data_IF_528779729965
#
_entry.id   IF_528779729965
#
_cell.length_a   1.000
_cell.length_b   1.000
_cell.length_c   1.000
_cell.angle_alpha   90.00
_cell.angle_beta   90.00
_cell.angle_gamma   90.00
#
_symmetry.space_group_name_H-M   'P 1'
#
loop_
_entity.id
_entity.type
_entity.pdbx_description
1 polymer ?
#
# COMPACT_ATOMS: atom_id res chain seq x y z
N UNK A 1 -10.75 16.79 -19.79
CA UNK A 1 -9.42 16.99 -20.38
C UNK A 1 -8.18 16.83 -19.11
N UNK A 2 -7.60 16.30 -19.55
CA UNK A 2 -6.45 15.82 -18.40
C UNK A 2 -5.31 16.99 -18.36
N UNK A 3 -5.18 17.50 -17.16
CA UNK A 3 -4.17 18.72 -16.78
C UNK A 3 -2.65 18.01 -17.17
N UNK A 4 -2.15 18.46 -18.17
CA UNK A 4 -0.51 17.81 -18.40
C UNK A 4 -0.03 18.70 -17.92
N UNK A 5 0.35 19.83 -17.03
CA UNK A 5 1.36 20.63 -16.22
C UNK A 5 0.65 21.01 -15.42
N UNK A 6 1.64 21.64 -14.46
CA UNK A 6 1.19 22.74 -12.90
C UNK A 6 0.66 23.56 -13.25
N UNK A 7 0.76 24.38 -14.26
CA UNK A 7 -0.18 25.53 -14.75
C UNK A 7 -1.01 25.14 -16.52
N UNK A 8 -1.77 24.66 -17.04
CA UNK A 8 -2.65 24.40 -18.21
C UNK A 8 -3.54 25.97 -18.45
N UNK A 9 -3.59 25.88 -19.84
CA UNK A 9 -4.61 26.75 -20.04
C UNK A 9 -5.75 26.37 -21.12
N UNK A 10 -6.91 26.48 -20.59
CA UNK A 10 -7.90 26.14 -21.89
C UNK A 10 -8.84 27.41 -22.45
N UNK A 11 -8.52 27.20 -23.62
CA UNK A 11 -9.65 28.14 -24.17
C UNK A 11 -10.98 27.43 -24.53
N UNK A 12 -11.71 28.48 -24.77
CA UNK A 12 -13.21 28.04 -25.09
C UNK A 12 -13.85 29.31 -26.16
N UNK A 13 -14.03 28.89 -27.32
CA UNK A 13 -13.89 29.65 -28.39
C UNK A 13 -15.80 30.01 -28.96
N UNK A 14 -16.65 30.70 -29.48
CA UNK A 14 -17.94 30.50 -29.47
C UNK A 14 -17.79 31.42 -31.23
N UNK A 15 -18.13 30.47 -32.42
CA UNK A 15 -18.54 31.88 -33.21
C UNK A 15 -19.73 31.03 -33.67
N UNK A 16 -20.09 32.30 -34.76
CA UNK A 16 -21.56 32.56 -35.27
C UNK A 16 -21.17 32.14 -36.68
N UNK A 17 -22.37 31.01 -37.26
CA UNK A 17 -22.61 31.21 -38.94
C UNK A 17 -23.80 31.19 -39.80
N UNK A 18 -23.93 32.03 -40.16
CA UNK A 18 -24.97 33.06 -41.32
C UNK A 18 -25.77 31.17 -41.66
N UNK A 19 -27.06 32.00 -42.19
CA UNK A 19 -27.43 31.22 -43.10
C UNK A 19 -27.10 31.03 -44.43
N UNK A 20 -25.95 31.70 -44.88
CA UNK A 20 -25.31 31.62 -46.38
C UNK A 20 -24.00 30.91 -46.13
N UNK A 21 -23.40 30.59 -44.51
CA UNK A 21 -22.08 29.73 -44.19
C UNK A 21 -20.91 31.10 -43.66
N UNK A 22 -21.20 31.92 -44.09
CA UNK A 22 -19.97 33.07 -43.46
C UNK A 22 -19.68 32.61 -41.95
N UNK A 23 -18.74 32.67 -41.53
CA UNK A 23 -18.49 32.96 -40.39
C UNK A 23 -18.07 33.71 -39.37
N UNK A 24 -18.28 34.25 -38.70
CA UNK A 24 -17.64 35.34 -37.42
C UNK A 24 -15.78 35.27 -37.40
N UNK A 25 -15.73 36.50 -37.52
CA UNK A 25 -14.14 36.56 -37.73
C UNK A 25 -14.18 37.13 -36.58
N UNK A 26 -14.31 37.68 -35.51
CA UNK A 26 -13.96 37.90 -34.26
C UNK A 26 -15.21 37.02 -33.12
N UNK A 27 -14.65 35.55 -32.92
CA UNK A 27 -15.36 35.07 -32.01
C UNK A 27 -14.78 35.12 -30.45
N UNK A 28 -16.33 35.44 -29.64
CA UNK A 28 -16.21 35.15 -27.94
C UNK A 28 -15.28 33.88 -28.05
N UNK A 29 -14.04 34.72 -27.25
CA UNK A 29 -13.20 33.69 -26.50
C UNK A 29 -12.75 34.17 -24.89
N UNK A 30 -12.79 32.38 -24.53
CA UNK A 30 -12.76 32.46 -22.69
C UNK A 30 -11.49 32.05 -22.92
N UNK A 31 -10.80 32.25 -22.08
CA UNK A 31 -9.63 31.68 -22.13
C UNK A 31 -9.16 31.38 -19.89
N UNK A 32 -9.02 30.10 -19.83
CA UNK A 32 -9.53 29.50 -17.98
C UNK A 32 -8.10 29.01 -17.75
N UNK A 33 -7.41 29.54 -16.45
CA UNK A 33 -6.27 28.83 -16.47
C UNK A 33 -6.75 27.99 -15.47
N UNK A 34 -6.14 26.95 -15.38
CA UNK A 34 -6.20 25.67 -14.43
C UNK A 34 -5.00 24.91 -14.06
N UNK A 35 -4.89 24.92 -12.74
CA UNK A 35 -4.22 24.92 -11.85
C UNK A 35 -4.23 23.34 -11.36
N UNK A 36 -3.13 22.60 -11.58
CA UNK A 36 -2.75 21.20 -11.36
C UNK A 36 -3.59 21.21 -9.90
N UNK A 37 -4.01 20.10 -9.15
CA UNK A 37 -4.03 19.53 -7.40
C UNK A 37 -2.74 18.21 -7.50
N UNK A 38 -2.00 18.14 -6.41
CA UNK A 38 -1.11 16.84 -6.60
C UNK A 38 -2.00 15.74 -5.69
N UNK A 39 -1.52 14.82 -6.33
CA UNK A 39 -2.44 13.26 -5.78
C UNK A 39 -2.15 13.20 -4.65
N UNK A 40 -3.04 12.04 -3.99
CA UNK A 40 -2.52 11.96 -2.46
C UNK A 40 -3.23 9.98 -2.41
N UNK A 41 -2.54 9.62 -1.65
CA UNK A 41 -2.17 8.02 -1.60
C UNK A 41 -2.46 7.70 -0.34
N UNK A 42 -2.99 6.89 0.51
CA UNK A 42 -3.40 6.46 2.09
C UNK A 42 -3.49 4.97 1.73
N UNK A 43 -2.56 4.20 2.39
CA UNK A 43 -2.77 2.73 2.88
C UNK A 43 -4.38 2.07 2.85
N UNK A 44 -4.82 1.01 2.80
CA UNK A 44 -5.83 0.31 2.72
C UNK A 44 -5.30 -0.71 3.14
N UNK A 45 -5.70 -0.75 4.86
CA UNK A 45 -5.58 -2.19 5.37
C UNK A 45 -6.91 -2.98 5.67
N UNK A 46 -7.07 -3.79 4.96
CA UNK A 46 -8.13 -4.61 4.69
C UNK A 46 -8.57 -5.73 6.12
N UNK A 47 -9.38 -5.83 6.56
CA UNK A 47 -9.38 -6.61 7.94
C UNK A 47 -8.36 -6.13 9.16
N UNK A 48 -7.67 -4.81 9.14
CA UNK A 48 -6.88 -4.70 9.97
C UNK A 48 -7.36 -4.47 11.58
N UNK A 49 -7.18 -5.30 12.38
CA UNK A 49 -7.18 -4.54 13.75
C UNK A 49 -6.78 -3.69 14.01
N UNK A 50 -6.84 -2.86 14.56
CA UNK A 50 -6.17 -1.38 15.54
C UNK A 50 -5.25 -2.11 16.67
N UNK A 51 -4.49 -1.55 16.41
CA UNK A 51 -3.56 -1.71 17.45
C UNK A 51 -3.93 -1.52 19.32
N UNK A 52 -4.58 -0.31 19.41
CA UNK A 52 -4.99 -0.40 20.25
C UNK A 52 -6.43 -1.91 20.97
N UNK A 53 -6.80 -2.77 19.89
CA UNK A 53 -7.49 -3.88 20.02
C UNK A 53 -7.08 -4.76 20.68
N UNK A 54 -5.71 -4.92 20.19
CA UNK A 54 -5.19 -6.11 20.76
C UNK A 54 -4.16 -6.05 21.81
N UNK A 55 -3.22 -4.17 21.86
CA UNK A 55 -2.96 -4.25 22.92
C UNK A 55 -0.88 -4.10 22.70
N UNK A 56 -0.75 -4.37 20.90
CA UNK A 56 0.56 -4.75 20.43
C UNK A 56 0.58 -3.43 19.59
N UNK A 57 1.90 -3.10 19.41
CA UNK A 57 2.85 -1.83 18.45
C UNK A 57 3.74 -2.52 17.69
N UNK A 58 3.61 -3.59 17.39
CA UNK A 58 4.66 -4.76 16.85
C UNK A 58 3.77 -5.05 15.87
N UNK A 59 3.95 -5.20 14.19
CA UNK A 59 3.55 -6.10 12.96
C UNK A 59 4.32 -6.83 12.48
N UNK A 60 4.18 -8.13 12.65
CA UNK A 60 4.89 -9.14 12.52
C UNK A 60 4.27 -10.20 10.97
N UNK A 61 5.27 -10.08 10.19
CA UNK A 61 5.37 -10.65 8.71
C UNK A 61 6.11 -11.88 8.52
N UNK A 62 5.55 -13.11 7.82
CA UNK A 62 7.44 -13.85 7.26
C UNK A 62 7.59 -13.26 5.94
N UNK A 63 8.69 -13.36 5.46
CA UNK A 63 9.32 -12.47 4.29
C UNK A 63 8.44 -12.41 2.98
N UNK A 64 7.61 -12.46 3.25
CA UNK A 64 6.09 -12.05 2.18
C UNK A 64 5.15 -10.99 2.99
N UNK A 65 5.01 -9.57 2.27
CA UNK A 65 3.73 -9.41 2.36
C UNK A 65 2.76 -8.33 1.30
N UNK A 66 1.74 -8.49 1.31
CA UNK A 66 1.03 -7.57 0.51
C UNK A 66 0.22 -6.36 1.02
N UNK A 67 0.60 -4.88 0.53
CA UNK A 67 0.58 -3.83 0.64
C UNK A 67 -0.56 -3.12 -0.26
N UNK A 68 -1.57 -2.83 0.16
CA UNK A 68 -3.12 -2.20 -0.63
C UNK A 68 -2.97 -0.68 -0.34
N UNK A 69 -3.60 0.17 -1.54
CA UNK A 69 -3.53 1.90 -1.25
C UNK A 69 -4.69 2.00 -1.81
N UNK A 70 -5.25 3.52 -1.79
CA UNK A 70 -6.26 4.17 -2.22
C UNK A 70 -5.65 5.51 -3.23
N UNK A 71 -5.90 5.79 -3.98
CA UNK A 71 -4.95 7.33 -4.64
C UNK A 71 -6.30 8.15 -5.03
N UNK A 72 -6.36 9.58 -4.67
CA UNK A 72 -7.28 10.24 -5.24
C UNK A 72 -6.72 11.83 -5.80
N UNK A 73 -6.93 12.34 -6.59
CA UNK A 73 -6.96 13.54 -7.34
C UNK A 73 -7.62 14.11 -8.06
N UNK A 74 -8.09 15.36 -7.29
CA UNK A 74 -8.93 16.51 -7.68
C UNK A 74 -9.25 16.20 -9.25
N UNK A 75 -7.89 16.67 -9.66
CA UNK A 75 -7.92 16.49 -11.24
C UNK A 75 -8.29 15.02 -12.18
N UNK A 76 -8.99 14.19 -11.69
CA UNK A 76 -9.47 13.01 -11.88
C UNK A 76 -8.45 11.75 -11.68
N UNK A 77 -8.26 10.27 -10.90
CA UNK A 77 -7.41 9.32 -10.39
C UNK A 77 -6.90 8.76 -11.47
N UNK A 78 -7.29 9.04 -12.50
CA UNK A 78 -6.62 8.72 -14.62
C UNK A 78 -5.51 9.03 -14.35
N UNK A 79 -5.16 10.56 -13.77
CA UNK A 79 -4.23 11.14 -14.36
C UNK A 79 -2.99 10.76 -13.46
N UNK A 80 -2.85 10.28 -12.32
CA UNK A 80 -2.09 9.71 -11.99
C UNK A 80 -1.67 8.37 -12.44
N UNK A 81 -0.39 9.02 -12.83
CA UNK A 81 0.69 7.58 -13.80
C UNK A 81 1.85 6.50 -13.23
N UNK A 82 2.33 7.19 -12.38
CA UNK A 82 3.34 6.57 -11.68
C UNK A 82 3.14 6.43 -10.38
N UNK A 83 3.65 5.24 -9.74
CA UNK A 83 3.55 5.05 -8.64
C UNK A 83 5.14 4.25 -7.79
N UNK A 84 5.49 4.95 -6.81
CA UNK A 84 6.95 4.77 -6.70
C UNK A 84 6.78 3.92 -4.94
N UNK A 85 7.76 2.66 -4.97
CA UNK A 85 8.24 2.33 -3.77
C UNK A 85 9.07 2.00 -3.19
N UNK A 86 9.45 2.00 -2.23
CA UNK A 86 10.52 1.13 -1.79
C UNK A 86 10.61 0.80 0.13
N UNK A 87 11.94 -0.18 0.10
CA UNK A 87 12.01 -0.56 1.47
C UNK A 87 12.92 -0.18 2.17
N UNK A 88 12.92 0.36 3.41
CA UNK A 88 13.57 0.43 4.28
C UNK A 88 14.94 1.93 4.13
N UNK A 89 14.74 2.73 2.94
CA UNK A 89 15.39 3.76 2.45
C UNK A 89 14.73 4.44 1.79
N UNK A 90 14.77 5.65 1.73
CA UNK A 90 13.74 6.38 0.74
C UNK A 90 14.63 7.17 0.10
N UNK A 91 16.01 6.63 -0.08
CA UNK A 91 17.08 7.53 -0.99
C UNK A 91 16.48 7.49 -2.48
N UNK A 92 16.89 8.64 -3.37
CA UNK A 92 16.65 9.09 -4.26
C UNK A 92 16.61 8.36 -5.57
N UNK A 93 17.68 7.40 -5.51
CA UNK A 93 17.86 6.11 -6.48
C UNK A 93 17.12 4.84 -5.99
N UNK A 94 16.51 4.66 -4.80
CA UNK A 94 15.95 3.59 -4.14
C UNK A 94 14.69 3.84 -4.10
N UNK A 95 13.65 3.90 -5.27
CA UNK A 95 12.77 4.10 -5.65
C UNK A 95 12.50 3.24 -6.86
N UNK A 96 11.75 2.62 -6.63
CA UNK A 96 10.85 1.26 -7.61
C UNK A 96 9.91 2.25 -8.07
N UNK A 97 9.35 2.27 -9.75
CA UNK A 97 9.00 2.39 -9.99
C UNK A 97 7.49 1.38 -10.98
N UNK A 98 6.45 1.68 -10.21
CA UNK A 98 5.01 1.28 -10.80
C UNK A 98 4.47 1.79 -11.87
N UNK A 99 3.15 1.32 -12.09
CA UNK A 99 2.04 1.97 -12.59
C UNK A 99 1.05 2.56 -12.04
N UNK A 100 0.42 3.58 -12.51
CA UNK A 100 -0.20 4.55 -11.55
C UNK A 100 -1.83 3.77 -11.37
N UNK A 101 -2.15 2.49 -12.09
CA UNK A 101 -3.45 1.97 -12.01
C UNK A 101 -3.09 0.64 -11.16
N UNK A 102 -2.30 0.64 -10.39
CA UNK A 102 -2.46 -0.58 -9.26
C UNK A 102 -2.43 0.11 -8.25
N UNK A 103 -2.88 -0.84 -7.65
CA UNK A 103 -3.37 -0.82 -5.90
C UNK A 103 -3.08 -1.33 -4.96
N UNK A 104 -1.95 -2.26 -5.31
CA UNK A 104 -1.34 -3.46 -4.42
C UNK A 104 -0.32 -3.94 -4.95
N UNK A 105 0.81 -4.23 -3.81
CA UNK A 105 2.32 -4.93 -4.78
C UNK A 105 2.26 -5.63 -3.28
N UNK A 106 2.57 -7.27 -4.20
CA UNK A 106 3.01 -8.54 -3.28
C UNK A 106 4.47 -8.50 -2.81
N UNK A 107 5.47 -7.90 -2.06
CA UNK A 107 6.79 -8.55 -1.83
C UNK A 107 7.25 -9.57 -1.29
N UNK A 108 8.29 -9.79 -1.82
CA UNK A 108 9.16 -11.16 -1.45
C UNK A 108 10.20 -11.57 -1.26
N UNK A 109 10.59 -12.29 -0.27
CA UNK A 109 11.94 -12.14 0.11
C UNK A 109 12.30 -10.66 1.01
N UNK A 110 11.34 -10.60 1.77
CA UNK A 110 12.10 -9.32 2.50
C UNK A 110 12.91 -9.99 3.49
N UNK A 111 14.12 -8.64 3.93
CA UNK A 111 14.83 -9.40 4.71
C UNK A 111 14.37 -8.92 6.30
N UNK A 112 14.87 -10.53 6.58
CA UNK A 112 14.62 -10.76 8.20
C UNK A 112 15.18 -9.48 8.81
N UNK A 113 14.27 -9.49 10.21
CA UNK A 113 14.38 -8.22 11.07
C UNK A 113 13.33 -6.79 11.07
N UNK A 114 13.46 -5.33 11.33
CA UNK A 114 12.74 -4.88 11.85
C UNK A 114 12.71 -4.26 9.89
N UNK A 115 11.49 -3.64 9.20
CA UNK A 115 11.54 -3.11 8.13
C UNK A 115 10.39 -2.09 8.38
N UNK A 116 10.72 -1.34 6.93
CA UNK A 116 9.90 -0.13 6.33
C UNK A 116 9.42 0.19 5.12
N UNK A 117 8.11 -0.26 4.65
CA UNK A 117 8.00 0.30 3.60
C UNK A 117 7.36 1.86 3.08
N UNK A 118 7.82 2.45 1.71
CA UNK A 118 7.36 3.69 1.43
C UNK A 118 7.32 3.81 0.22
N UNK A 119 6.20 4.88 0.19
CA UNK A 119 5.71 4.82 -0.87
C UNK A 119 4.66 5.71 -1.45
N UNK A 120 4.92 6.79 -2.82
CA UNK A 120 4.08 7.91 -3.16
C UNK A 120 3.98 8.24 -4.58
N UNK A 121 2.69 8.64 -5.26
CA UNK A 121 2.70 8.88 -6.20
C UNK A 121 2.74 10.30 -7.24
N UNK A 122 2.83 10.09 -8.36
CA UNK A 122 2.88 11.01 -9.27
C UNK A 122 1.96 11.26 -10.13
N UNK A 123 1.05 12.47 -10.83
CA UNK A 123 0.49 12.44 -12.06
C UNK A 123 0.90 12.84 -13.32
N UNK A 124 0.48 13.09 -14.29
CA UNK A 124 0.90 13.18 -15.69
C UNK A 124 1.65 14.55 -15.08
N UNK A 125 1.09 15.47 -14.51
CA UNK A 125 1.94 16.83 -14.80
C UNK A 125 3.30 17.17 -14.08
N UNK A 126 3.17 16.03 -13.27
CA UNK A 126 4.68 15.83 -12.33
C UNK A 126 4.34 16.31 -10.82
N UNK A 127 3.14 16.92 -10.21
CA UNK A 127 3.21 16.63 -9.34
C UNK A 127 3.02 15.27 -8.38
N UNK A 128 3.28 15.72 -6.82
CA UNK A 128 4.25 14.52 -6.47
C UNK A 128 2.77 14.49 -5.08
N UNK A 129 2.36 13.23 -4.48
CA UNK A 129 2.04 12.88 -3.29
C UNK A 129 3.33 13.56 -2.47
N UNK A 130 2.98 13.15 -0.91
CA UNK A 130 3.37 13.06 0.16
C UNK A 130 3.48 11.58 0.38
N UNK A 131 5.48 11.26 0.86
CA UNK A 131 5.39 10.15 1.08
C UNK A 131 4.83 9.43 2.41
N UNK A 132 4.29 8.22 2.24
CA UNK A 132 3.61 7.85 3.10
C UNK A 132 4.56 6.60 3.63
N UNK A 133 4.48 6.03 4.85
CA UNK A 133 5.65 5.03 5.04
C UNK A 133 4.52 3.75 5.83
N UNK A 134 4.68 2.71 6.16
CA UNK A 134 4.42 1.49 7.11
C UNK A 134 5.77 0.95 7.49
N UNK A 135 5.61 1.05 8.81
CA UNK A 135 4.70 1.51 9.94
C UNK A 135 4.80 3.01 9.72
N UNK A 136 3.77 3.81 10.48
CA UNK A 136 3.94 5.11 10.33
C UNK A 136 3.93 5.28 11.73
N UNK A 137 5.13 5.53 12.49
CA UNK A 137 5.25 5.93 13.88
C UNK A 137 4.47 7.27 13.97
N UNK A 138 4.17 8.23 13.27
CA UNK A 138 3.35 8.95 13.65
C UNK A 138 1.63 9.11 14.07
N UNK A 139 1.45 7.99 13.72
CA UNK A 139 -0.26 7.26 13.86
C UNK A 139 0.14 6.43 14.88
N UNK A 140 -0.48 6.72 16.28
CA UNK A 140 -0.37 5.88 17.55
C UNK A 140 -1.22 4.48 17.67
N UNK A 141 -2.24 4.71 16.35
CA UNK A 141 -3.49 4.42 16.27
C UNK A 141 -2.85 2.67 14.92
N UNK A 142 -1.90 2.61 14.63
CA UNK A 142 -1.01 1.58 13.72
C UNK A 142 0.17 1.13 14.35
N UNK A 143 0.27 0.17 13.63
CA UNK A 143 1.95 -0.68 14.29
C UNK A 143 3.03 0.68 14.32
N UNK A 144 3.39 0.80 15.01
CA UNK A 144 4.98 1.03 15.38
C UNK A 144 6.41 0.60 14.70
N UNK A 145 5.94 -0.45 14.82
CA UNK A 145 7.37 -1.52 14.26
C UNK A 145 6.71 -2.45 13.16
N UNK A 146 7.55 -2.65 12.23
CA UNK A 146 7.10 -4.05 11.33
C UNK A 146 8.18 -5.27 11.26
N UNK A 147 8.20 -6.42 11.97
CA UNK A 147 9.02 -7.25 11.76
C UNK A 147 9.14 -7.75 10.81
N UNK A 148 9.93 -8.74 10.38
CA UNK A 148 9.73 -9.94 9.61
C UNK A 148 10.42 -10.47 10.23
N UNK A 149 9.62 -12.20 10.37
CA UNK A 149 10.47 -13.40 11.13
C UNK A 149 11.28 -13.93 10.24
N UNK A 150 11.92 -14.63 10.94
CA UNK A 150 12.59 -15.72 9.83
C UNK A 150 11.71 -17.07 10.17
N UNK A 151 11.70 -17.61 8.58
CA UNK A 151 11.24 -18.68 8.37
C UNK A 151 11.85 -20.21 8.78
N UNK A 152 11.36 -21.03 9.76
CA UNK A 152 12.07 -22.09 9.88
C UNK A 152 11.16 -23.51 9.27
N UNK A 153 12.03 -24.36 8.72
CA UNK A 153 11.41 -25.34 8.09
C UNK A 153 10.31 -24.88 6.37
N UNK A 154 9.48 -25.73 5.76
CA UNK A 154 8.34 -25.83 5.18
C UNK A 154 7.17 -25.92 5.64
N UNK A 155 7.14 -25.93 6.90
CA UNK A 155 5.47 -26.14 7.57
C UNK A 155 5.43 -24.72 8.06
N UNK A 156 3.83 -23.89 7.70
CA UNK A 156 3.32 -23.14 8.73
C UNK A 156 2.41 -23.59 9.35
N UNK A 157 2.24 -23.55 10.84
CA UNK A 157 1.25 -22.92 11.86
C UNK A 157 0.83 -21.78 11.73
N UNK A 158 -0.56 -21.51 11.57
CA UNK A 158 -1.10 -20.41 11.72
C UNK A 158 -1.92 -20.70 12.89
N UNK A 159 -1.91 -20.05 13.84
CA UNK A 159 -2.66 -19.72 15.06
C UNK A 159 -3.61 -18.53 14.90
N UNK A 160 -4.73 -18.60 14.96
CA UNK A 160 -6.10 -17.70 14.67
C UNK A 160 -7.17 -17.45 16.02
N UNK A 161 -6.18 -18.50 17.46
CA UNK A 161 -7.14 -18.43 18.19
C UNK A 161 -6.86 -17.37 19.79
N UNK A 162 -7.71 -16.35 19.39
CA UNK A 162 -7.23 -15.00 19.86
C UNK A 162 -7.89 -15.19 21.42
N UNK A 163 -7.68 -16.01 22.34
CA UNK A 163 -7.65 -16.16 23.63
C UNK A 163 -6.36 -17.36 24.32
N UNK A 164 -5.80 -16.50 24.98
CA UNK A 164 -4.67 -16.99 25.81
C UNK A 164 -4.72 -18.58 25.65
N UNK A 165 -4.03 -18.90 25.09
CA UNK A 165 -3.51 -20.83 25.07
C UNK A 165 -4.23 -21.48 26.21
N UNK A 166 -5.04 -20.88 26.96
CA UNK A 166 -5.49 -21.49 28.02
C UNK A 166 -6.08 -22.91 27.84
N UNK A 167 -6.34 -23.28 26.86
CA UNK A 167 -6.27 -24.80 26.53
C UNK A 167 -4.95 -25.80 25.79
N UNK A 168 -3.97 -24.66 25.86
CA UNK A 168 -2.61 -25.17 25.18
C UNK A 168 -2.87 -25.98 23.78
N UNK A 169 -3.36 -25.13 23.34
CA UNK A 169 -3.54 -25.91 21.86
C UNK A 169 -2.60 -25.99 21.23
N UNK A 170 -1.64 -24.65 21.09
CA UNK A 170 -0.27 -24.16 19.94
C UNK A 170 0.45 -24.90 20.31
N UNK A 171 0.66 -25.22 22.07
CA UNK A 171 1.75 -26.29 22.45
C UNK A 171 1.80 -27.24 22.14
N UNK A 172 0.55 -28.41 22.45
CA UNK A 172 0.18 -29.37 21.78
C UNK A 172 0.48 -29.42 20.46
N UNK A 173 -0.21 -29.01 19.74
CA UNK A 173 0.40 -29.25 17.89
C UNK A 173 1.97 -28.55 17.98
N UNK A 174 2.49 -27.52 18.51
CA UNK A 174 4.31 -28.02 18.40
C UNK A 174 4.72 -28.92 19.32
N UNK A 175 4.38 -29.76 20.07
CA UNK A 175 4.45 -30.90 20.80
C UNK A 175 5.09 -31.83 19.81
N UNK A 176 4.05 -31.74 18.36
CA UNK A 176 3.57 -33.08 17.42
C UNK A 176 4.69 -32.69 16.69
N UNK A 177 4.62 -31.69 16.18
CA UNK A 177 5.59 -31.14 15.32
C UNK A 177 6.97 -31.11 15.19
N UNK A 178 7.66 -31.20 16.83
CA UNK A 178 8.56 -31.31 17.01
C UNK A 178 9.03 -32.86 16.87
N UNK A 179 8.15 -33.30 17.13
CA UNK A 179 8.40 -35.00 16.80
C UNK A 179 8.55 -35.13 15.77
N UNK A 180 7.52 -34.78 14.58
CA UNK A 180 7.49 -35.28 13.31
C UNK A 180 8.41 -34.54 12.88
N UNK A 181 8.88 -33.29 13.04
CA UNK A 181 10.18 -32.43 11.81
C UNK A 181 11.23 -31.71 12.99
N UNK A 182 10.70 -31.72 13.74
CA UNK A 182 12.00 -31.21 14.80
C UNK A 182 11.42 -29.50 15.00
N UNK A 183 11.98 -29.14 16.12
CA UNK A 183 11.67 -27.80 16.83
C UNK A 183 11.82 -26.53 15.59
N UNK A 184 13.26 -26.76 14.50
CA UNK A 184 12.96 -25.94 12.90
C UNK A 184 12.42 -26.20 12.04
N UNK A 185 11.97 -27.54 12.08
CA UNK A 185 10.94 -27.94 10.60
C UNK A 185 9.72 -26.94 10.42
N UNK A 186 8.98 -26.50 11.14
CA UNK A 186 8.32 -25.77 11.45
C UNK A 186 7.80 -24.19 11.47
N UNK A 187 7.29 -23.45 11.14
CA UNK A 187 7.13 -21.92 11.56
C UNK A 187 5.56 -21.76 12.20
N UNK A 188 5.34 -20.91 13.22
CA UNK A 188 4.50 -20.40 13.79
C UNK A 188 3.80 -19.14 13.72
N UNK A 189 2.99 -18.74 13.43
CA UNK A 189 2.33 -17.26 13.37
C UNK A 189 0.78 -17.67 13.96
N UNK A 190 0.95 -16.49 15.08
CA UNK A 190 -0.28 -16.00 16.07
C UNK A 190 -0.91 -14.99 15.53
N UNK A 191 -1.77 -15.39 15.01
CA UNK A 191 -2.60 -14.22 14.06
C UNK A 191 -3.41 -13.19 15.49
N UNK A 192 -3.62 -13.68 16.40
CA UNK A 192 -4.59 -13.67 17.32
C UNK A 192 -3.85 -11.83 17.92
N UNK A 193 -2.01 -12.08 18.14
CA UNK A 193 -0.98 -11.86 19.19
C UNK A 193 -0.33 -11.36 17.98
N UNK A 194 -0.25 -10.83 16.82
CA UNK A 194 0.58 -10.92 15.79
C UNK A 194 -0.14 -9.47 14.74
N UNK A 195 0.39 -8.11 14.93
CA UNK A 195 -0.59 -7.31 14.52
C UNK A 195 0.63 -6.50 13.24
N UNK A 196 -0.25 -5.67 12.52
CA UNK A 196 -1.34 -6.00 11.42
C UNK A 196 -1.48 -7.24 10.44
N UNK A 197 -2.60 -8.32 10.58
CA UNK A 197 -3.00 -8.89 9.87
C UNK A 197 -3.97 -8.60 9.24
N UNK A 198 -3.94 -9.59 7.32
CA UNK A 198 -4.77 -8.88 6.75
C UNK A 198 -5.06 -10.12 6.01
N UNK A 199 -6.33 -10.32 5.12
CA UNK A 199 -6.64 -11.55 4.18
C UNK A 199 -5.67 -11.51 3.24
N UNK A 200 -5.06 -10.78 2.98
CA UNK A 200 -3.88 -10.28 1.95
C UNK A 200 -2.65 -10.85 2.16
N UNK A 201 -2.55 -11.08 3.32
CA UNK A 201 -1.20 -10.90 4.35
C UNK A 201 -1.46 -12.88 4.62
N UNK A 202 -2.40 -13.34 5.13
CA UNK A 202 -2.59 -14.42 5.17
C UNK A 202 -2.37 -15.09 3.96
N UNK A 203 -2.94 -14.28 2.92
CA UNK A 203 -2.86 -15.10 1.55
C UNK A 203 -1.42 -14.93 0.79
N UNK A 204 -0.42 -14.28 1.60
CA UNK A 204 0.31 -13.69 0.79
C UNK A 204 1.87 -14.90 1.34
N UNK A 205 1.43 -15.22 2.88
CA UNK A 205 1.92 -16.04 3.35
C UNK A 205 2.20 -17.78 3.01
N UNK A 206 0.92 -18.14 3.06
CA UNK A 206 0.28 -19.16 2.58
C UNK A 206 0.69 -19.37 0.90
N UNK A 207 0.88 -18.79 0.55
CA UNK A 207 1.65 -18.66 -1.33
C UNK A 207 3.20 -19.36 -0.50
N UNK A 208 3.77 -18.71 0.34
CA UNK A 208 5.55 -18.38 0.27
C UNK A 208 5.57 -19.94 1.11
N UNK A 209 4.68 -20.66 2.11
CA UNK A 209 4.88 -21.82 2.25
C UNK A 209 4.61 -22.95 1.37
#
# INVERSE_FOLDING_TARGET
VPIRSELDVFSFEVKSIDNEGNMDQSPSKIVLPVKNSPPSISFRFLSNPQIADIGSDTSYTFPTRTFNWDITDLDGNETVQNIFYSLNDSCETCWTRISGDQSSITLTDIKVGENTFHIWCQDIAGAKSEIISFPDSANVNDAQVWVVKPVQGDILIVDDYPLDNENNTLSWYSSIMDTLVGETGYSVWEIGDELPFSSTDVSANLKYF
#
